data_IF_039945602356
#
_entry.id   IF_039945602356
#
_cell.length_a   1.000
_cell.length_b   1.000
_cell.length_c   1.000
_cell.angle_alpha   90.00
_cell.angle_beta   90.00
_cell.angle_gamma   90.00
#
_symmetry.space_group_name_H-M   'P 1'
#
loop_
_entity.id
_entity.type
_entity.pdbx_description
1 polymer ?
#
# COMPACT_ATOMS: atom_id res chain seq x y z
N UNK A 1 22.89 -20.44 -1.40
CA UNK A 1 23.19 -19.77 0.09
C UNK A 1 22.89 -18.18 -0.24
N UNK A 2 21.92 -17.92 0.48
CA UNK A 2 21.35 -16.70 0.56
C UNK A 2 22.73 -15.48 1.22
N UNK A 3 23.09 -14.80 0.53
CA UNK A 3 24.11 -13.22 0.43
C UNK A 3 23.74 -12.58 1.49
N UNK A 4 24.75 -11.85 2.14
CA UNK A 4 24.08 -11.08 3.18
C UNK A 4 23.48 -9.73 2.13
N UNK A 5 24.32 -9.37 1.10
CA UNK A 5 23.91 -8.31 0.33
C UNK A 5 22.90 -8.71 -0.45
N UNK A 6 21.91 -9.88 -0.74
CA UNK A 6 21.10 -10.18 -1.29
C UNK A 6 19.65 -10.06 -0.35
N UNK A 7 19.96 -10.50 0.97
CA UNK A 7 18.99 -10.23 2.12
C UNK A 7 18.86 -8.22 2.06
N UNK A 8 20.08 -7.71 2.00
CA UNK A 8 19.68 -6.47 2.53
C UNK A 8 19.14 -6.03 1.38
N UNK A 9 19.23 -6.09 0.14
CA UNK A 9 18.29 -5.44 -1.44
C UNK A 9 17.07 -6.08 -0.90
N UNK A 10 16.22 -7.22 -0.95
CA UNK A 10 15.02 -7.52 -0.66
C UNK A 10 14.20 -6.57 0.59
N UNK A 11 15.35 -6.72 1.68
CA UNK A 11 14.42 -5.89 2.65
C UNK A 11 14.28 -4.25 2.29
N UNK A 12 15.23 -3.66 1.45
CA UNK A 12 15.01 -2.25 1.66
C UNK A 12 13.96 -2.25 0.32
N UNK A 13 13.72 -3.28 -0.88
CA UNK A 13 13.02 -2.89 -1.59
C UNK A 13 11.61 -2.95 -1.32
N UNK A 14 11.29 -4.42 0.06
CA UNK A 14 9.77 -4.85 0.90
C UNK A 14 9.74 -3.53 1.95
N UNK A 15 11.04 -2.76 2.32
CA UNK A 15 10.17 -1.29 3.03
C UNK A 15 9.98 -0.18 2.18
N UNK A 16 10.50 0.05 0.79
CA UNK A 16 10.19 1.11 -0.19
C UNK A 16 8.30 0.67 -0.58
N UNK A 17 8.32 -0.87 -1.15
CA UNK A 17 6.71 -0.85 -1.24
C UNK A 17 6.03 -0.75 -0.12
N UNK A 18 6.24 -1.32 1.42
CA UNK A 18 5.19 -1.21 2.22
C UNK A 18 4.86 0.29 2.31
N UNK A 19 6.21 0.93 2.21
CA UNK A 19 6.31 2.64 2.70
C UNK A 19 5.38 2.69 4.31
N UNK A 20 5.96 1.89 5.54
CA UNK A 20 5.44 2.15 6.23
C UNK A 20 5.85 3.41 7.19
N UNK A 21 6.64 4.26 6.70
CA UNK A 21 6.90 6.02 6.85
C UNK A 21 6.09 6.56 6.30
N UNK A 22 5.44 6.93 5.11
CA UNK A 22 4.62 7.44 4.47
C UNK A 22 3.34 6.93 4.95
N UNK A 23 2.86 5.75 5.28
CA UNK A 23 1.78 5.20 6.20
C UNK A 23 1.31 5.70 7.64
N UNK A 24 2.51 5.95 8.12
CA UNK A 24 2.27 6.18 9.85
C UNK A 24 1.34 7.37 10.23
N UNK A 25 1.58 8.59 9.68
CA UNK A 25 0.73 9.47 9.85
C UNK A 25 -0.71 9.54 9.35
N UNK A 26 -0.51 8.82 8.68
CA UNK A 26 -2.20 8.14 7.64
C UNK A 26 -2.75 7.57 8.85
N UNK A 27 -2.45 6.48 9.23
CA UNK A 27 -2.67 5.58 10.36
C UNK A 27 -3.33 6.24 11.87
N UNK A 28 -2.30 7.47 12.00
CA UNK A 28 -2.47 8.36 12.87
C UNK A 28 -3.53 9.14 13.15
N UNK A 29 -3.55 9.72 11.94
CA UNK A 29 -4.58 10.65 11.61
C UNK A 29 -6.20 9.80 11.54
N UNK A 30 -5.94 8.54 10.97
CA UNK A 30 -7.12 8.32 10.35
C UNK A 30 -7.78 7.52 11.97
N UNK A 31 -6.98 7.28 12.83
CA UNK A 31 -6.95 6.48 13.75
C UNK A 31 -7.25 7.47 15.19
N UNK A 32 -7.45 8.76 15.17
CA UNK A 32 -7.60 9.96 15.88
C UNK A 32 -8.41 9.98 16.68
N UNK A 33 -8.44 9.62 17.80
CA UNK A 33 -9.49 9.84 19.07
C UNK A 33 -10.28 8.03 18.74
N UNK A 34 -9.68 7.35 18.76
CA UNK A 34 -10.18 6.13 18.98
C UNK A 34 -9.82 5.40 20.28
N UNK A 35 -10.30 4.50 20.46
CA UNK A 35 -10.11 3.65 21.97
C UNK A 35 -8.72 2.73 21.53
N UNK A 36 -7.63 2.66 22.53
CA UNK A 36 -5.99 1.95 22.68
C UNK A 36 -6.69 0.95 22.09
N UNK A 37 -7.79 -0.44 22.39
CA UNK A 37 -8.04 -1.07 22.03
C UNK A 37 -8.04 -1.71 20.57
N UNK A 38 -9.08 -0.04 20.12
CA UNK A 38 -9.92 -1.08 18.25
C UNK A 38 -8.50 -0.21 17.62
N UNK A 39 -7.96 0.19 17.94
CA UNK A 39 -6.26 1.19 17.40
C UNK A 39 -5.19 -0.26 16.78
N UNK A 40 -5.47 -0.92 18.15
CA UNK A 40 -4.15 -2.09 18.07
C UNK A 40 -4.92 -3.53 17.81
N UNK A 41 -6.24 -3.41 17.19
CA UNK A 41 -6.77 -4.47 17.11
C UNK A 41 -6.73 -4.11 15.30
N UNK A 42 -6.62 -3.01 14.93
CA UNK A 42 -6.82 -2.79 13.27
C UNK A 42 -5.27 -2.74 12.94
N UNK A 43 -5.03 -2.02 14.28
CA UNK A 43 -2.89 -2.38 13.22
C UNK A 43 -2.68 -3.62 13.45
N UNK A 44 -3.02 -4.80 14.09
CA UNK A 44 -2.61 -5.80 14.20
C UNK A 44 -3.46 -6.60 12.93
N UNK A 45 -4.63 -6.48 12.33
CA UNK A 45 -5.00 -7.23 11.42
C UNK A 45 -4.49 -6.63 10.23
N UNK A 46 -4.09 -5.58 9.75
CA UNK A 46 -3.35 -4.46 8.86
C UNK A 46 -1.69 -5.04 8.77
N UNK A 47 -1.36 -5.29 9.82
CA UNK A 47 0.16 -6.57 9.99
C UNK A 47 -0.05 -7.71 9.37
N UNK A 48 -1.01 -8.98 9.59
CA UNK A 48 -1.43 -10.01 9.37
C UNK A 48 -2.09 -9.98 8.26
N UNK A 49 -2.71 -8.93 7.47
CA UNK A 49 -2.96 -9.03 6.13
C UNK A 49 -2.06 -8.66 5.33
N UNK A 50 -0.77 -7.51 5.49
CA UNK A 50 0.17 -7.33 4.50
C UNK A 50 1.25 -8.50 4.94
N UNK A 51 1.22 -9.09 5.89
CA UNK A 51 2.39 -10.33 6.39
C UNK A 51 2.16 -11.67 5.17
N UNK A 52 0.36 -11.68 5.18
CA UNK A 52 -0.03 -12.84 4.31
C UNK A 52 0.01 -12.60 2.83
N UNK A 53 -0.20 -11.31 2.62
CA UNK A 53 -0.36 -10.74 0.80
C UNK A 53 1.32 -11.00 0.40
N UNK A 54 2.24 -10.30 1.54
CA UNK A 54 3.54 -10.94 0.70
C UNK A 54 4.07 -11.90 1.02
N UNK A 55 3.67 -12.74 1.95
CA UNK A 55 4.18 -14.28 1.76
C UNK A 55 3.31 -15.14 0.78
N UNK A 56 2.29 -14.98 0.03
CA UNK A 56 1.61 -15.21 -1.37
C UNK A 56 2.52 -15.08 -2.33
N UNK A 57 2.27 -13.65 -2.21
CA UNK A 57 3.61 -13.35 -3.66
C UNK A 57 5.09 -13.62 -3.71
N UNK A 58 5.45 -13.60 -2.79
CA UNK A 58 6.85 -14.52 -2.58
C UNK A 58 6.86 -15.48 -2.74
N UNK A 59 5.85 -16.69 -2.57
CA UNK A 59 6.08 -18.25 -2.89
C UNK A 59 5.36 -18.60 -4.04
N UNK A 60 3.98 -17.50 -4.82
CA UNK A 60 2.92 -18.17 -5.56
C UNK A 60 3.48 -16.83 -6.60
N UNK A 61 3.68 -15.62 -6.77
CA UNK A 61 3.84 -14.81 -7.77
C UNK A 61 4.62 -15.06 -9.19
N UNK A 62 5.63 -15.37 -9.04
CA UNK A 62 6.21 -16.11 -10.05
C UNK A 62 5.14 -17.12 -10.80
N UNK A 63 4.64 -18.51 -10.31
CA UNK A 63 3.73 -19.27 -11.17
C UNK A 63 2.61 -18.19 -10.95
N UNK A 64 1.75 -17.36 -10.58
CA UNK A 64 0.70 -16.78 -10.71
C UNK A 64 1.19 -16.28 -12.33
N UNK A 65 2.02 -15.12 -12.19
CA UNK A 65 2.25 -14.91 -13.62
C UNK A 65 2.80 -15.41 -14.64
N UNK A 66 3.01 -16.81 -14.46
CA UNK A 66 3.28 -17.65 -15.68
C UNK A 66 1.64 -18.42 -15.32
N UNK A 67 1.10 -18.39 -15.22
CA UNK A 67 0.05 -18.69 -15.35
C UNK A 67 -1.12 -17.50 -16.20
N UNK A 68 -0.82 -16.48 -16.25
CA UNK A 68 -1.37 -15.13 -17.13
C UNK A 68 -0.11 -15.00 -18.35
N UNK A 69 1.32 -15.94 -18.77
CA UNK A 69 1.70 -15.61 -19.28
C UNK A 69 2.60 -14.66 -19.75
N UNK A 70 2.80 -13.76 -18.32
CA UNK A 70 3.61 -12.95 -18.17
C UNK A 70 5.04 -13.08 -17.69
N UNK A 71 6.03 -12.50 -17.96
CA UNK A 71 7.51 -12.55 -17.81
C UNK A 71 7.81 -11.80 -16.69
N UNK A 72 8.70 -12.29 -15.73
CA UNK A 72 9.05 -11.48 -14.75
C UNK A 72 9.69 -10.24 -15.31
N UNK A 73 10.40 -9.80 -16.13
CA UNK A 73 10.84 -8.72 -16.41
C UNK A 73 9.55 -7.58 -16.94
N UNK A 74 8.89 -8.31 -17.87
CA UNK A 74 7.51 -7.51 -18.39
C UNK A 74 6.63 -7.30 -17.28
N UNK A 75 6.56 -7.88 -15.75
CA UNK A 75 5.84 -7.67 -15.02
C UNK A 75 6.49 -6.06 -14.34
N UNK A 76 7.77 -6.41 -13.50
CA UNK A 76 8.29 -5.03 -13.63
C UNK A 76 8.50 -3.45 -14.48
N UNK A 77 8.19 -3.94 -15.84
CA UNK A 77 8.33 -2.83 -16.34
C UNK A 77 6.70 -2.05 -16.27
N UNK A 78 6.02 -3.26 -16.34
CA UNK A 78 4.41 -2.93 -16.30
C UNK A 78 4.07 -1.95 -14.79
N UNK A 79 4.56 -2.75 -13.52
CA UNK A 79 4.52 -1.72 -12.44
C UNK A 79 5.35 -1.38 -12.69
N UNK A 80 6.69 -0.55 -12.92
CA UNK A 80 7.35 0.31 -13.16
C UNK A 80 6.77 1.92 -13.69
N UNK A 81 5.91 1.15 -15.01
CA UNK A 81 5.11 2.64 -15.33
C UNK A 81 4.37 3.21 -14.46
N UNK A 82 3.03 1.97 -13.95
CA UNK A 82 2.08 1.66 -12.84
C UNK A 82 2.45 3.16 -11.73
N UNK A 83 3.78 2.54 -11.49
CA UNK A 83 4.23 3.78 -10.04
C UNK A 83 4.46 5.00 -10.67
N UNK A 84 4.87 4.91 -11.88
CA UNK A 84 5.13 6.73 -12.67
C UNK A 84 3.84 7.51 -12.64
N UNK A 85 3.17 6.65 -13.05
CA UNK A 85 1.68 6.93 -13.56
C UNK A 85 1.12 7.37 -12.19
N UNK A 86 0.98 6.92 -11.16
CA UNK A 86 0.91 7.06 -10.10
C UNK A 86 1.37 8.43 -9.31
N UNK A 87 2.63 8.51 -9.39
CA UNK A 87 3.11 9.07 -8.77
C UNK A 87 2.97 10.93 -9.77
N UNK A 88 2.87 11.22 -11.26
CA UNK A 88 2.69 12.02 -11.85
C UNK A 88 1.22 12.38 -11.17
N UNK A 89 0.13 11.77 -10.94
CA UNK A 89 -1.22 11.73 -11.01
C UNK A 89 -1.46 12.73 -9.51
N UNK A 90 -0.13 12.28 -8.67
CA UNK A 90 -0.53 12.82 -7.15
C UNK A 90 0.30 13.95 -7.60
N UNK A 91 1.39 14.64 -7.79
CA UNK A 91 1.57 15.85 -8.76
C UNK A 91 1.06 16.71 -8.95
N UNK A 92 -0.16 16.29 -9.88
CA UNK A 92 -1.50 17.12 -10.40
C UNK A 92 -2.65 17.23 -9.79
N UNK A 93 -2.35 16.64 -8.13
CA UNK A 93 -3.07 16.68 -6.96
C UNK A 93 -4.21 15.88 -7.11
N UNK A 94 -4.27 15.51 -8.33
CA UNK A 94 -5.66 14.29 -8.61
C UNK A 94 -5.26 13.07 -7.63
N UNK A 95 -6.46 13.03 -6.76
CA UNK A 95 -5.85 11.74 -5.46
C UNK A 95 -6.55 10.38 -6.52
N UNK A 96 -4.87 9.66 -6.49
CA UNK A 96 -5.04 8.66 -7.69
C UNK A 96 -6.39 7.67 -6.81
N UNK A 97 -6.78 7.25 -7.57
CA UNK A 97 -8.29 6.86 -7.56
C UNK A 97 -7.99 5.28 -7.03
N UNK A 98 -7.93 5.09 -6.25
CA UNK A 98 -8.32 3.71 -5.08
C UNK A 98 -10.13 3.79 -4.98
N UNK A 99 -10.05 3.37 -5.93
CA UNK A 99 -11.81 3.70 -5.72
C UNK A 99 -12.42 4.26 -4.77
N UNK A 100 -12.54 5.38 -4.70
CA UNK A 100 -14.11 6.05 -4.65
C UNK A 100 -15.13 5.81 -5.15
N UNK A 101 -16.05 4.60 -4.35
CA UNK A 101 -17.17 4.97 -4.49
C UNK A 101 -18.20 5.79 -4.16
N UNK A 102 -19.04 6.15 -5.42
CA UNK A 102 -19.78 7.45 -5.19
C UNK A 102 -20.78 7.65 -3.89
N UNK A 103 -20.55 6.42 -2.81
CA UNK A 103 -21.19 6.46 -1.63
C UNK A 103 -19.97 7.11 -0.82
N UNK A 104 -18.64 6.73 -0.73
CA UNK A 104 -17.79 7.12 -0.16
C UNK A 104 -17.35 8.89 -0.14
N UNK A 105 -17.74 9.16 -1.50
CA UNK A 105 -18.00 10.34 -1.42
C UNK A 105 -18.70 11.58 -1.28
N UNK A 106 -20.14 10.79 -1.32
CA UNK A 106 -21.46 11.21 -0.08
C UNK A 106 -20.89 11.46 1.27
N UNK A 107 -20.42 10.18 1.95
CA UNK A 107 -19.90 10.48 3.56
C UNK A 107 -18.68 11.65 3.70
N UNK A 108 -17.68 11.84 2.69
CA UNK A 108 -17.12 12.98 3.09
C UNK A 108 -18.02 14.44 2.78
N UNK A 109 -18.70 14.32 2.39
CA UNK A 109 -19.43 16.01 1.88
C UNK A 109 -20.52 15.95 3.44
N UNK A 110 -20.87 14.99 4.67
CA UNK A 110 -21.88 14.76 5.31
C UNK A 110 -20.73 14.97 6.47
N UNK A 111 -19.48 14.72 6.69
CA UNK A 111 -18.44 15.24 7.65
C UNK A 111 -18.08 16.68 7.27
N UNK A 112 -19.08 17.96 8.11
CA UNK A 112 -18.43 19.25 8.44
C UNK A 112 -16.99 19.19 9.08
N UNK A 113 -16.12 19.13 7.43
CA UNK A 113 -14.65 19.79 8.35
C UNK A 113 -14.51 20.68 9.09
N UNK A 114 -14.78 20.69 10.19
CA UNK A 114 -14.04 22.07 11.11
C UNK A 114 -12.74 21.86 10.88
N UNK A 115 -12.29 22.62 9.89
CA UNK A 115 -11.35 23.14 9.27
C UNK A 115 -10.52 23.93 10.61
N UNK A 116 -9.26 23.38 11.20
CA UNK A 116 -8.87 23.93 12.22
C UNK A 116 -7.13 24.54 11.85
N UNK A 117 -7.05 25.88 11.87
CA UNK A 117 -6.03 26.41 11.42
C UNK A 117 -4.59 26.09 11.87
#
# INVERSE_FOLDING_TARGET
MIDFNHLIKITISLFAIVNPIGSLPIFISATDGWQKADRARTARTVALTVFIVLSISAFFGDRLLDFFGISIPSFQVGGGILILLISISMMHGKQGGTRQTAEEAQNLADREVIAIV
#
